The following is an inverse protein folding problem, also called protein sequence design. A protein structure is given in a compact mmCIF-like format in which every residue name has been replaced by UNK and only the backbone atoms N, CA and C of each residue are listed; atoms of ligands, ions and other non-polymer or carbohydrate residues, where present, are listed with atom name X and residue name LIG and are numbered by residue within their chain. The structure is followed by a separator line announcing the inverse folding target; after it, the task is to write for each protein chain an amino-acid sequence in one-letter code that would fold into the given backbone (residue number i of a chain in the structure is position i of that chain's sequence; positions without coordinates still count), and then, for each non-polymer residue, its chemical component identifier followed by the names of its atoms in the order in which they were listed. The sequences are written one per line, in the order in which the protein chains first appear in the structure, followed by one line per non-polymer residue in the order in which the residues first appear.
data_IF_387661118991
#
_entry.id   IF_387661118991
#
_cell.length_a   1.000
_cell.length_b   1.000
_cell.length_c   1.000
_cell.angle_alpha   90.00
_cell.angle_beta   90.00
_cell.angle_gamma   90.00
#
_symmetry.space_group_name_H-M   'P 1'
#
loop_
_entity.id
_entity.type
_entity.pdbx_description
1 polymer ?
#
# COMPACT_ATOMS: atom_id res chain seq x y z
N UNK A 1 -7.87 4.80 -14.07
CA UNK A 1 -8.51 3.79 -14.63
C UNK A 1 -9.21 4.36 -15.91
N UNK A 2 -9.32 4.17 -17.06
CA UNK A 2 -10.43 4.79 -17.93
C UNK A 2 -10.77 4.14 -18.95
N UNK A 3 -12.39 4.08 -18.66
CA UNK A 3 -13.66 3.63 -18.83
C UNK A 3 -13.60 3.83 -20.60
N UNK A 4 -13.33 2.82 -21.58
CA UNK A 4 -13.72 2.65 -22.58
C UNK A 4 -15.14 2.21 -23.12
N UNK A 5 -16.07 2.88 -23.55
CA UNK A 5 -17.53 2.92 -23.29
C UNK A 5 -17.28 2.06 -25.17
N UNK A 6 -17.97 0.78 -25.07
CA UNK A 6 -18.27 0.50 -26.31
C UNK A 6 -19.37 -0.61 -26.52
N UNK A 7 -19.91 0.08 -27.85
CA UNK A 7 -21.73 0.24 -28.55
C UNK A 7 -21.52 -1.15 -29.21
N UNK A 8 -22.95 -1.41 -29.18
CA UNK A 8 -23.04 -2.68 -30.30
C UNK A 8 -24.23 -2.54 -30.86
N UNK A 9 -23.66 -2.33 -32.28
CA UNK A 9 -25.06 -2.21 -33.22
C UNK A 9 -26.30 -2.92 -33.60
N UNK A 10 -27.05 -2.61 -34.49
CA UNK A 10 -28.38 -3.50 -34.25
C UNK A 10 -27.84 -4.67 -35.09
N UNK A 11 -26.69 -5.04 -35.78
CA UNK A 11 -26.39 -5.90 -36.41
C UNK A 11 -25.36 -6.61 -35.65
N UNK A 12 -25.07 -6.57 -33.94
CA UNK A 12 -24.15 -7.28 -33.29
C UNK A 12 -22.98 -7.08 -33.67
N UNK A 13 -22.41 -6.20 -34.17
CA UNK A 13 -20.96 -5.84 -34.43
C UNK A 13 -20.61 -4.63 -33.12
N UNK A 14 -19.64 -4.62 -32.41
CA UNK A 14 -19.06 -4.13 -31.61
C UNK A 14 -18.41 -2.66 -32.46
N UNK A 15 -18.28 -1.85 -32.21
CA UNK A 15 -17.77 -0.75 -33.05
C UNK A 15 -17.16 0.45 -31.73
N UNK A 16 -15.60 0.34 -31.61
CA UNK A 16 -14.88 0.99 -30.47
C UNK A 16 -14.89 3.04 -31.21
N UNK A 17 -15.71 3.73 -30.62
CA UNK A 17 -15.85 4.90 -31.19
C UNK A 17 -14.32 5.63 -30.90
N UNK A 18 -13.54 6.14 -31.96
CA UNK A 18 -12.76 6.89 -32.35
C UNK A 18 -11.98 8.21 -31.53
N UNK A 19 -10.81 7.84 -30.89
CA UNK A 19 -10.82 9.00 -29.26
C UNK A 19 -10.21 9.95 -30.47
N UNK A 20 -10.99 11.28 -30.29
CA UNK A 20 -10.22 12.48 -30.43
C UNK A 20 -9.21 13.18 -30.01
N UNK A 21 -8.17 13.33 -30.49
CA UNK A 21 -6.57 13.74 -29.44
C UNK A 21 -7.16 14.87 -29.24
N UNK A 22 -7.46 15.65 -28.25
CA UNK A 22 -7.10 16.98 -27.31
C UNK A 22 -5.79 17.28 -27.02
N UNK A 23 -4.99 17.55 -28.56
CA UNK A 23 -3.88 18.66 -28.16
C UNK A 23 -4.05 19.54 -27.15
N UNK A 24 -3.47 19.11 -26.07
CA UNK A 24 -3.14 20.20 -24.56
C UNK A 24 -2.37 20.92 -25.29
N UNK A 25 -2.06 22.16 -25.65
CA UNK A 25 -0.90 23.49 -25.88
C UNK A 25 -0.04 23.19 -24.17
N UNK A 26 1.09 23.25 -24.21
CA UNK A 26 2.05 23.40 -23.15
C UNK A 26 2.01 24.92 -22.48
N UNK A 27 1.72 24.87 -21.01
CA UNK A 27 1.96 26.11 -20.76
C UNK A 27 2.84 26.56 -20.57
N UNK A 28 3.04 28.10 -20.98
CA UNK A 28 4.06 29.09 -20.74
C UNK A 28 4.74 29.21 -19.76
N UNK A 29 6.13 28.67 -19.80
CA UNK A 29 6.91 28.84 -18.45
C UNK A 29 7.55 29.97 -18.49
N UNK A 30 7.11 31.05 -17.66
CA UNK A 30 7.59 32.44 -17.80
C UNK A 30 9.11 32.57 -17.19
N UNK A 31 10.00 32.78 -17.94
CA UNK A 31 11.52 32.99 -17.61
C UNK A 31 11.57 34.45 -17.52
N UNK A 32 12.00 35.28 -16.61
CA UNK A 32 12.75 36.56 -16.38
C UNK A 32 13.91 36.82 -17.11
N UNK A 33 13.69 37.74 -18.44
CA UNK A 33 14.74 38.33 -18.83
C UNK A 33 15.31 39.39 -17.72
N UNK A 34 16.94 39.39 -17.19
CA UNK A 34 17.51 40.17 -17.27
C UNK A 34 19.05 39.95 -16.52
N UNK A 35 20.52 40.05 -17.44
CA UNK A 35 21.34 40.55 -17.10
C UNK A 35 22.57 40.43 -17.61
N UNK A 36 22.93 40.94 -18.79
CA UNK A 36 23.95 41.54 -18.99
C UNK A 36 25.57 40.35 -19.22
N UNK A 37 25.76 40.98 -20.64
CA UNK A 37 27.11 40.38 -21.00
C UNK A 37 28.26 41.28 -20.52
N UNK A 38 29.11 40.73 -19.89
CA UNK A 38 31.12 41.07 -20.13
C UNK A 38 31.54 39.90 -20.38
N UNK A 39 31.93 39.85 -22.02
CA UNK A 39 33.12 39.36 -22.41
C UNK A 39 34.64 40.25 -21.69
N UNK A 40 35.06 39.87 -21.09
CA UNK A 40 36.74 39.39 -20.75
C UNK A 40 37.32 38.71 -21.46
N UNK A 41 38.18 39.12 -22.46
CA UNK A 41 39.46 38.42 -23.24
C UNK A 41 41.04 37.91 -21.68
N UNK A 42 40.72 37.18 -21.60
CA UNK A 42 42.00 36.46 -20.57
C UNK A 42 43.20 35.52 -20.96
N UNK A 43 44.44 35.98 -22.35
CA UNK A 43 45.27 35.18 -22.67
C UNK A 43 45.67 33.94 -21.37
N UNK A 44 45.83 32.97 -21.38
CA UNK A 44 46.62 32.40 -20.31
C UNK A 44 47.73 31.34 -21.18
N UNK A 45 48.43 31.86 -20.84
CA UNK A 45 49.96 31.25 -21.25
C UNK A 45 50.42 29.91 -20.55
N UNK A 46 50.53 29.13 -21.37
CA UNK A 46 51.19 27.62 -21.69
C UNK A 46 52.41 27.67 -21.02
N UNK A 47 52.55 27.71 -19.52
CA UNK A 47 54.35 27.50 -19.46
C UNK A 47 54.76 25.88 -20.37
N UNK A 48 55.66 26.23 -21.56
CA UNK A 48 56.75 25.12 -21.86
C UNK A 48 57.06 24.37 -20.60
N UNK A 49 56.33 23.20 -20.43
CA UNK A 49 57.90 22.22 -19.61
C UNK A 49 59.09 21.80 -20.61
N UNK A 50 60.24 22.07 -20.10
CA UNK A 50 61.44 21.70 -20.44
C UNK A 50 61.99 20.30 -20.24
N UNK A 51 62.65 19.36 -21.16
CA UNK A 51 62.39 17.83 -21.02
C UNK A 51 63.82 17.56 -19.97
N UNK A 52 64.41 18.29 -19.24
CA UNK A 52 64.73 18.23 -18.16
C UNK A 52 64.95 17.92 -16.89
N UNK A 53 63.64 17.47 -16.43
CA UNK A 53 62.51 17.11 -14.74
C UNK A 53 62.63 15.77 -15.20
N UNK A 54 63.16 14.90 -16.36
CA UNK A 54 62.44 13.54 -16.43
C UNK A 54 63.41 12.33 -15.54
N UNK A 55 64.70 12.69 -15.36
CA UNK A 55 65.45 11.79 -14.13
C UNK A 55 65.92 12.12 -13.11
N UNK A 56 64.82 12.08 -12.21
CA UNK A 56 65.43 12.09 -11.00
C UNK A 56 64.14 11.77 -9.47
N UNK A 57 62.67 11.17 -10.17
CA UNK A 57 62.47 10.08 -9.09
C UNK A 57 61.93 8.69 -9.36
N UNK A 58 62.97 8.18 -9.97
CA UNK A 58 62.83 6.80 -9.57
C UNK A 58 63.91 5.72 -8.60
N UNK A 59 63.73 6.03 -7.44
CA UNK A 59 64.13 5.79 -5.99
C UNK A 59 63.56 6.26 -4.95
N UNK A 60 62.42 5.78 -5.09
CA UNK A 60 61.85 5.61 -3.48
C UNK A 60 60.54 4.32 -4.11
N UNK A 61 60.80 3.19 -4.75
CA UNK A 61 60.36 1.99 -4.38
C UNK A 61 60.83 1.28 -3.14
N UNK A 62 60.45 0.66 -2.52
CA UNK A 62 60.79 -0.01 -1.00
C UNK A 62 60.68 0.64 0.15
N UNK A 63 59.40 0.81 1.09
CA UNK A 63 59.20 0.41 2.46
C UNK A 63 58.33 1.54 2.78
N UNK A 64 56.49 0.97 2.37
CA UNK A 64 55.32 1.43 3.04
C UNK A 64 54.84 -0.02 3.20
N UNK A 65 55.42 -0.76 3.22
CA UNK A 65 53.95 -1.97 3.78
C UNK A 65 53.08 -2.16 4.64
N UNK A 66 52.34 -2.70 4.33
CA UNK A 66 51.49 -2.65 5.48
C UNK A 66 50.26 -2.07 5.69
N UNK A 67 49.61 -0.79 4.88
CA UNK A 67 47.76 -0.85 4.96
C UNK A 67 46.82 -1.87 4.69
N UNK A 68 46.93 -3.17 5.50
CA UNK A 68 45.96 -3.94 5.58
C UNK A 68 45.19 -3.80 5.80
N UNK A 69 44.46 -3.68 4.01
CA UNK A 69 42.83 -3.96 4.31
C UNK A 69 42.33 -4.34 5.35
N UNK A 70 42.16 -3.62 5.94
CA UNK A 70 40.60 -3.57 6.39
C UNK A 70 39.53 -4.11 5.77
N UNK A 71 39.63 -5.46 5.88
CA UNK A 71 38.13 -6.22 5.88
C UNK A 71 37.33 -5.41 6.37
N UNK A 72 36.07 -4.75 5.73
CA UNK A 72 35.02 -3.51 5.73
C UNK A 72 34.28 -4.40 7.30
N UNK A 73 34.56 -3.94 8.55
CA UNK A 73 33.62 -4.92 9.74
C UNK A 73 32.56 -4.48 9.05
N UNK A 74 31.41 -6.03 9.15
CA UNK A 74 29.96 -6.64 9.08
C UNK A 74 29.12 -5.21 9.03
N UNK A 75 28.52 -4.72 8.28
CA UNK A 75 27.58 -3.81 8.58
C UNK A 75 26.64 -3.66 9.57
N UNK A 76 26.69 -3.05 10.57
CA UNK A 76 26.80 -2.79 11.89
C UNK A 76 24.74 -3.22 12.08
N UNK A 77 24.87 -4.31 12.59
CA UNK A 77 23.58 -4.96 12.86
C UNK A 77 22.47 -4.11 13.57
N UNK A 78 21.60 -3.75 13.36
CA UNK A 78 20.32 -2.68 13.98
C UNK A 78 19.16 -3.34 14.91
N UNK A 79 19.90 -2.98 16.29
CA UNK A 79 18.79 -4.10 17.56
C UNK A 79 17.75 -2.84 17.47
N UNK A 80 16.82 -3.82 18.25
CA UNK A 80 14.72 -3.41 17.70
C UNK A 80 14.88 -2.08 18.48
N UNK A 81 15.83 -1.14 19.77
CA UNK A 81 15.56 -0.69 20.24
C UNK A 81 16.71 1.26 20.17
N UNK A 82 17.46 0.22 18.94
CA UNK A 82 18.52 1.45 18.54
C UNK A 82 17.79 2.81 17.67
N UNK A 83 18.22 3.53 17.79
CA UNK A 83 18.00 4.48 16.71
C UNK A 83 18.53 4.82 15.39
N UNK A 84 18.17 4.62 14.66
CA UNK A 84 19.52 4.12 13.36
C UNK A 84 19.55 5.51 13.22
N UNK A 85 21.24 5.37 12.53
CA UNK A 85 21.47 6.83 11.64
C UNK A 85 20.95 6.75 10.31
N UNK A 86 21.07 8.48 9.63
CA UNK A 86 20.41 9.13 8.44
C UNK A 86 21.78 7.93 7.65
N UNK A 87 21.31 7.50 6.27
CA UNK A 87 22.71 7.13 5.24
C UNK A 87 23.35 6.23 6.07
N UNK A 88 23.53 5.55 7.18
CA UNK A 88 24.22 4.57 7.70
C UNK A 88 23.28 3.24 7.06
N UNK A 89 24.00 1.95 6.46
CA UNK A 89 23.77 0.64 6.39
C UNK A 89 24.04 -0.09 7.16
N UNK A 90 22.63 -0.94 7.84
CA UNK A 90 22.45 -1.49 8.59
C UNK A 90 22.27 -3.01 8.30
N UNK A 91 22.13 -3.86 8.91
CA UNK A 91 22.11 -5.65 8.65
C UNK A 91 20.50 -5.36 9.32
N UNK A 92 19.61 -5.94 9.29
CA UNK A 92 18.25 -6.51 9.26
C UNK A 92 17.43 -7.58 9.44
N UNK A 93 16.48 -8.26 9.87
CA UNK A 93 15.79 -9.03 9.48
C UNK A 93 14.28 -8.15 8.97
N UNK A 94 14.15 -8.25 7.56
CA UNK A 94 13.28 -7.66 6.37
C UNK A 94 11.70 -8.43 6.29
N UNK A 95 11.05 -8.00 6.51
CA UNK A 95 9.70 -8.49 5.81
C UNK A 95 9.19 -8.20 5.02
N UNK A 96 9.39 -9.22 3.90
CA UNK A 96 8.33 -8.74 2.22
C UNK A 96 7.14 -9.19 2.34
N UNK A 97 5.90 -8.57 2.22
CA UNK A 97 4.80 -8.85 1.82
C UNK A 97 4.36 -8.99 0.36
N UNK A 98 4.25 -10.51 -0.11
CA UNK A 98 3.72 -10.31 -1.39
C UNK A 98 2.30 -9.69 -1.34
N UNK A 99 2.23 -8.50 -2.05
CA UNK A 99 0.65 -8.49 -2.22
C UNK A 99 0.18 -9.42 -3.74
N UNK A 100 -1.15 -9.76 -3.73
CA UNK A 100 -1.50 -10.20 -5.28
C UNK A 100 -0.84 -9.23 -6.48
N UNK A 101 -0.25 -8.76 -6.35
CA UNK A 101 0.84 -8.01 -7.76
C UNK A 101 1.82 -7.41 -7.35
N UNK A 102 2.56 -8.47 -6.92
CA UNK A 102 3.98 -8.58 -6.41
C UNK A 102 4.39 -7.53 -4.95
N UNK A 103 5.75 -7.95 -4.65
CA UNK A 103 5.86 -7.63 -3.26
C UNK A 103 6.07 -6.15 -3.11
N UNK A 104 4.90 -5.68 -2.84
CA UNK A 104 5.01 -3.69 -2.44
C UNK A 104 5.04 -3.74 -1.55
N UNK A 105 5.00 -4.58 -0.61
CA UNK A 105 5.01 -3.92 0.91
C UNK A 105 6.12 -4.56 1.83
N UNK A 106 7.00 -3.57 2.52
CA UNK A 106 8.20 -3.88 3.20
C UNK A 106 7.20 -3.50 4.78
N UNK A 107 7.59 -4.40 5.78
CA UNK A 107 7.15 -4.38 7.29
C UNK A 107 8.28 -4.35 7.98
N UNK A 108 8.66 -3.37 8.59
CA UNK A 108 9.74 -2.95 9.85
C UNK A 108 9.52 -2.15 11.17
N UNK A 109 10.15 -2.90 12.36
CA UNK A 109 9.22 -2.24 13.19
C UNK A 109 7.88 -1.43 13.38
N UNK A 110 6.99 -2.30 12.97
CA UNK A 110 5.86 -2.08 12.48
C UNK A 110 5.19 -1.14 11.75
N UNK A 111 6.06 -0.49 11.36
CA UNK A 111 5.59 0.18 9.87
C UNK A 111 5.68 -0.11 9.01
N UNK A 112 4.66 0.07 7.85
CA UNK A 112 4.69 -0.45 6.57
C UNK A 112 4.87 0.12 5.16
N UNK A 113 6.25 -0.03 4.71
CA UNK A 113 6.76 0.73 3.36
C UNK A 113 6.50 0.18 2.58
N UNK A 114 5.72 0.94 0.92
CA UNK A 114 5.33 0.70 0.36
C UNK A 114 6.75 1.37 -0.87
N UNK A 115 6.87 0.11 -1.72
CA UNK A 115 7.91 0.44 -3.10
C UNK A 115 7.79 1.68 -3.70
N UNK A 116 8.37 2.78 -4.05
CA UNK A 116 8.65 3.72 -4.75
C UNK A 116 8.68 3.77 -6.42
N UNK A 117 9.85 3.10 -6.42
CA UNK A 117 10.42 2.86 -7.75
C UNK A 117 10.89 1.57 -7.45
N UNK A 118 10.89 0.82 -8.78
CA UNK A 118 11.54 -0.28 -9.08
C UNK A 118 13.22 0.18 -8.43
N UNK A 119 14.05 -1.12 -8.46
CA UNK A 119 15.22 -1.65 -8.49
C UNK A 119 15.52 -0.45 -9.31
N UNK A 120 16.90 0.20 -8.42
CA UNK A 120 18.09 1.23 -8.84
C UNK A 120 18.92 0.71 -9.54
N UNK A 121 20.15 1.09 -10.53
CA UNK A 121 21.41 0.86 -11.16
C UNK A 121 21.94 0.40 -10.36
N UNK A 122 21.82 1.30 -8.72
CA UNK A 122 22.82 0.30 -7.70
C UNK A 122 22.36 -1.01 -6.75
N UNK A 123 21.02 -1.45 -7.54
CA UNK A 123 20.82 -2.71 -7.08
C UNK A 123 19.65 -2.12 -5.52
N UNK A 124 19.60 -1.43 -5.34
CA UNK A 124 18.96 -0.49 -4.22
C UNK A 124 17.23 -0.32 -4.42
N UNK A 125 16.80 -0.64 -3.71
CA UNK A 125 14.72 -0.38 -3.45
C UNK A 125 14.75 0.97 -2.50
N UNK A 126 13.97 1.73 -3.55
CA UNK A 126 12.91 2.91 -2.69
C UNK A 126 11.94 2.64 -1.71
N UNK A 127 12.17 2.63 -0.96
CA UNK A 127 10.85 2.79 0.27
C UNK A 127 10.14 4.14 0.80
N UNK A 128 8.94 3.89 1.03
CA UNK A 128 8.19 4.98 1.53
C UNK A 128 7.28 4.65 2.68
N UNK A 129 7.00 5.04 4.05
CA UNK A 129 5.94 4.85 4.54
C UNK A 129 4.91 5.10 3.99
N UNK A 130 3.60 4.15 4.21
CA UNK A 130 2.60 3.59 3.38
C UNK A 130 1.40 5.04 3.89
N UNK A 131 1.83 5.57 5.07
CA UNK A 131 0.86 6.83 5.98
C UNK A 131 1.54 8.06 4.54
N UNK A 132 -0.19 8.04 4.33
CA UNK A 132 0.73 9.95 3.05
C UNK A 132 1.16 10.83 4.06
N UNK A 133 1.93 11.61 3.88
CA UNK A 133 2.42 12.58 4.42
C UNK A 133 3.66 12.38 5.55
N UNK A 134 3.99 10.77 5.53
CA UNK A 134 4.84 10.86 6.44
C UNK A 134 6.34 10.85 5.57
N UNK A 135 7.16 11.88 6.32
CA UNK A 135 8.61 11.70 5.75
C UNK A 135 9.45 10.82 5.57
N UNK A 136 9.09 9.67 5.84
CA UNK A 136 10.16 8.50 6.52
C UNK A 136 10.44 7.71 5.08
N UNK A 137 11.88 7.17 4.57
CA UNK A 137 11.98 6.90 3.95
C UNK A 137 13.24 6.11 3.56
N UNK A 138 13.18 4.76 3.19
CA UNK A 138 14.08 3.80 3.57
C UNK A 138 14.92 3.11 2.07
N UNK A 139 16.41 2.78 1.75
CA UNK A 139 16.70 2.18 0.75
C UNK A 139 17.09 0.86 1.47
N UNK A 140 16.45 -0.26 0.75
CA UNK A 140 17.34 -1.78 1.10
C UNK A 140 18.10 -2.17 -0.15
N UNK A 141 18.94 -3.06 0.55
CA UNK A 141 19.77 -3.78 -0.93
C UNK A 141 19.52 -5.38 -0.49
N UNK A 142 19.26 -5.94 -1.49
CA UNK A 142 18.88 -7.26 -1.09
C UNK A 142 17.84 -7.68 -0.06
N UNK A 143 18.17 -8.69 0.99
CA UNK A 143 17.08 -9.24 1.99
C UNK A 143 17.03 -8.68 3.15
N UNK A 144 18.01 -7.86 3.72
CA UNK A 144 18.54 -7.80 4.94
C UNK A 144 19.50 -6.37 5.08
N UNK A 145 20.15 -5.84 4.54
CA UNK A 145 20.16 -4.77 4.51
C UNK A 145 19.55 -3.52 4.13
N UNK A 146 19.12 -2.57 4.69
CA UNK A 146 18.73 -1.32 5.45
C UNK A 146 19.08 0.23 5.49
N UNK A 147 18.78 1.04 4.78
CA UNK A 147 19.33 2.47 5.32
C UNK A 147 18.16 3.56 5.45
N UNK A 148 18.56 4.81 6.30
CA UNK A 148 17.42 5.53 6.09
C UNK A 148 17.94 6.91 5.28
N UNK A 149 17.18 7.47 4.82
CA UNK A 149 17.67 8.65 3.57
C UNK A 149 17.20 9.84 4.52
N UNK A 150 16.19 9.83 4.67
CA UNK A 150 16.02 11.62 5.36
C UNK A 150 15.77 11.86 6.31
N UNK A 151 14.11 10.77 7.51
CA UNK A 151 14.10 11.15 8.38
C UNK A 151 13.94 9.71 9.07
N UNK A 152 14.01 9.51 10.53
CA UNK A 152 14.24 8.43 11.51
C UNK A 152 13.16 7.91 12.31
N UNK A 153 12.45 9.12 12.39
CA UNK A 153 10.81 8.99 13.01
C UNK A 153 9.39 9.34 12.55
N UNK A 154 8.85 8.52 12.62
CA UNK A 154 7.57 8.82 11.88
C UNK A 154 6.13 9.40 12.87
N UNK A 155 5.96 10.63 12.36
CA UNK A 155 4.99 11.68 13.20
C UNK A 155 3.99 10.87 13.29
N UNK A 156 3.72 8.92 13.85
CA UNK A 156 2.76 8.67 13.58
C UNK A 156 2.62 7.18 14.26
N UNK A 157 1.41 7.18 15.46
CA UNK A 157 1.25 5.59 15.79
C UNK A 157 2.06 4.60 14.53
N UNK A 158 2.77 3.30 15.06
CA UNK A 158 2.91 2.11 13.89
C UNK A 158 1.71 1.87 13.47
N UNK A 159 1.68 1.05 12.47
CA UNK A 159 0.88 -0.06 11.90
C UNK A 159 0.34 -0.78 12.68
N UNK A 160 0.49 -1.78 13.56
CA UNK A 160 0.32 -2.40 14.72
C UNK A 160 -0.65 -1.81 15.65
N UNK A 161 -0.15 -0.89 16.26
CA UNK A 161 -0.69 0.19 17.32
C UNK A 161 -2.17 0.67 16.51
N UNK A 162 -2.10 0.87 15.57
CA UNK A 162 -3.61 1.69 15.06
C UNK A 162 -4.08 0.23 15.09
N UNK A 163 -4.04 -0.91 14.64
CA UNK A 163 -4.67 -1.92 13.89
C UNK A 163 -5.23 -2.67 15.06
N UNK A 164 -4.46 -1.93 16.25
CA UNK A 164 -4.86 -3.01 18.23
C UNK A 164 -6.11 -1.70 18.54
N UNK A 165 -5.82 -0.62 18.26
CA UNK A 165 -6.58 0.81 18.55
C UNK A 165 -8.06 0.48 18.30
N UNK A 166 -7.94 -0.13 16.73
CA UNK A 166 -9.64 -0.35 16.14
C UNK A 166 -10.47 -1.19 17.14
N UNK A 167 -9.49 -1.86 17.82
CA UNK A 167 -10.23 -3.26 18.61
C UNK A 167 -10.64 -3.06 20.03
N UNK A 168 -10.03 -1.90 20.88
CA UNK A 168 -9.66 -1.75 22.45
C UNK A 168 -11.49 -0.56 22.86
N UNK A 169 -11.60 0.07 22.32
CA UNK A 169 -13.09 0.74 22.97
C UNK A 169 -14.08 -0.30 23.00
N UNK A 170 -14.93 -0.16 23.90
CA UNK A 170 -16.39 -0.96 24.27
C UNK A 170 -17.22 -0.55 23.23
N UNK A 171 -17.61 -1.41 22.61
CA UNK A 171 -18.48 -0.99 21.57
C UNK A 171 -19.67 -0.70 22.16
N UNK A 172 -20.13 0.79 22.16
CA UNK A 172 -21.11 1.19 22.86
C UNK A 172 -22.97 0.95 22.56
N UNK A 173 -23.63 0.53 23.46
CA UNK A 173 -24.82 0.06 23.20
C UNK A 173 -25.67 1.42 22.33
N UNK A 174 -26.44 1.39 21.25
CA UNK A 174 -26.80 2.56 20.63
C UNK A 174 -28.21 2.82 20.96
N UNK A 175 -28.81 3.70 21.92
CA UNK A 175 -30.55 3.56 21.87
C UNK A 175 -31.26 3.55 20.43
N UNK A 176 -32.01 2.94 20.52
CA UNK A 176 -32.88 2.71 19.13
C UNK A 176 -33.09 4.26 17.96
N UNK A 177 -33.47 5.42 18.87
CA UNK A 177 -33.86 6.73 18.90
C UNK A 177 -32.52 7.53 18.62
N UNK A 178 -31.73 7.20 18.76
CA UNK A 178 -30.28 8.06 19.11
C UNK A 178 -29.15 7.78 17.73
N UNK A 179 -28.67 8.77 16.96
CA UNK A 179 -28.11 8.64 15.63
C UNK A 179 -26.81 8.46 15.93
N UNK A 180 -26.20 7.34 15.27
CA UNK A 180 -25.03 6.91 15.07
C UNK A 180 -24.21 8.05 15.14
N UNK A 181 -22.80 8.30 15.82
CA UNK A 181 -21.74 8.98 15.84
C UNK A 181 -20.52 8.03 14.58
N UNK A 182 -20.19 9.33 14.17
CA UNK A 182 -19.18 8.70 13.48
C UNK A 182 -17.95 8.08 14.28
N UNK A 183 -16.83 6.86 13.73
CA UNK A 183 -16.00 6.50 13.80
C UNK A 183 -16.20 5.86 15.50
N UNK A 184 -17.12 5.75 15.87
CA UNK A 184 -17.52 4.82 17.27
C UNK A 184 -18.10 3.47 16.91
N UNK A 185 -17.60 2.57 17.83
CA UNK A 185 -18.02 1.09 17.50
C UNK A 185 -19.38 1.22 18.28
N UNK A 186 -20.52 0.53 17.63
CA UNK A 186 -21.80 0.10 18.32
C UNK A 186 -22.02 -1.60 18.32
N UNK A 187 -22.50 -1.45 19.65
CA UNK A 187 -22.97 -3.33 19.57
C UNK A 187 -24.19 -2.70 19.28
N UNK A 188 -25.03 -3.24 17.74
CA UNK A 188 -25.95 -3.30 18.02
C UNK A 188 -26.97 -4.39 17.10
N UNK A 189 -27.97 -4.32 17.19
CA UNK A 189 -28.80 -5.70 16.51
C UNK A 189 -28.54 -5.46 15.17
N UNK A 190 -27.79 -5.77 14.70
CA UNK A 190 -27.34 -6.29 12.81
C UNK A 190 -28.17 -7.24 11.82
N UNK A 191 -28.70 -7.15 10.85
CA UNK A 191 -29.42 -8.44 10.61
C UNK A 191 -29.04 -8.66 9.38
N UNK A 192 -28.22 -9.92 9.35
CA UNK A 192 -27.61 -10.13 7.66
C UNK A 192 -28.59 -11.04 7.30
N UNK A 193 -28.77 -10.89 5.58
CA UNK A 193 -29.41 -11.25 5.09
C UNK A 193 -28.85 -11.27 3.75
N UNK A 194 -28.92 -12.75 2.91
CA UNK A 194 -29.14 -12.46 1.16
C UNK A 194 -29.84 -11.91 0.65
N UNK A 195 -29.84 -10.94 -0.73
CA UNK A 195 -30.41 -10.23 -1.81
C UNK A 195 -31.02 -11.57 -2.83
N UNK A 196 -31.74 -11.46 -3.63
CA UNK A 196 -32.62 -12.17 -4.62
C UNK A 196 -31.48 -12.46 -5.53
N UNK A 197 -30.25 -11.60 -5.79
CA UNK A 197 -28.99 -11.71 -6.62
C UNK A 197 -28.16 -12.37 -5.60
N UNK A 198 -28.26 -12.83 -4.50
CA UNK A 198 -27.51 -14.19 -3.91
C UNK A 198 -26.46 -13.00 -3.28
N UNK A 199 -26.54 -12.32 -2.97
CA UNK A 199 -25.73 -10.76 -2.46
C UNK A 199 -25.78 -10.93 -1.03
N UNK A 200 -24.64 -10.50 -0.11
CA UNK A 200 -24.74 -10.62 1.21
C UNK A 200 -24.97 -9.59 1.21
N UNK A 201 -25.99 -8.89 2.11
CA UNK A 201 -26.43 -7.44 2.83
C UNK A 201 -26.33 -7.56 4.19
N UNK A 202 -26.52 -5.92 4.65
CA UNK A 202 -26.47 -6.00 6.29
C UNK A 202 -27.37 -4.91 6.72
N UNK A 203 -28.60 -4.97 7.34
CA UNK A 203 -29.65 -3.67 7.55
C UNK A 203 -29.23 -3.62 8.89
N UNK A 204 -29.25 -2.20 9.10
CA UNK A 204 -29.39 -1.66 10.24
C UNK A 204 -29.86 -0.25 10.25
N UNK A 205 -31.04 -0.28 11.31
CA UNK A 205 -32.04 0.74 11.17
C UNK A 205 -32.37 1.08 10.36
N UNK A 206 -32.98 0.32 9.18
CA UNK A 206 -33.85 0.71 8.07
C UNK A 206 -32.70 0.83 6.70
N UNK A 207 -31.24 1.60 7.44
CA UNK A 207 -30.56 1.18 5.94
C UNK A 207 -29.96 -0.22 6.09
N UNK A 208 -29.89 -0.36 4.05
CA UNK A 208 -29.14 -1.61 4.15
C UNK A 208 -27.82 -1.33 3.47
N UNK A 209 -26.79 -1.77 4.12
CA UNK A 209 -25.43 -2.19 3.23
C UNK A 209 -25.22 -3.27 2.22
N UNK A 210 -24.38 -3.38 1.33
CA UNK A 210 -23.87 -4.66 0.31
C UNK A 210 -22.70 -4.34 -0.07
N UNK A 211 -22.34 -5.14 -1.02
CA UNK A 211 -21.12 -4.86 -1.32
C UNK A 211 -20.31 -5.12 -0.32
N UNK A 212 -20.25 -6.31 0.77
CA UNK A 212 -19.55 -6.66 1.86
C UNK A 212 -18.34 -7.06 1.57
N UNK A 213 -17.07 -6.87 1.98
CA UNK A 213 -15.65 -6.98 1.54
C UNK A 213 -14.92 -7.28 2.68
N UNK A 214 -14.93 -8.39 3.18
CA UNK A 214 -13.91 -8.80 4.23
C UNK A 214 -12.08 -8.82 4.20
N UNK A 215 -11.59 -8.31 4.93
CA UNK A 215 -9.89 -7.82 5.09
C UNK A 215 -9.24 -8.66 5.98
N UNK A 216 -8.70 -9.72 5.06
CA UNK A 216 -7.95 -10.32 6.24
C UNK A 216 -7.04 -9.83 7.25
N UNK A 217 -6.11 -9.09 6.54
CA UNK A 217 -5.29 -8.18 7.60
C UNK A 217 -5.98 -7.57 9.00
N UNK A 218 -7.19 -6.42 8.68
CA UNK A 218 -7.74 -5.97 9.52
C UNK A 218 -8.66 -6.68 10.37
N UNK A 219 -9.42 -8.03 9.72
CA UNK A 219 -10.56 -8.82 10.52
C UNK A 219 -11.14 -7.94 10.27
N UNK A 220 -11.70 -6.92 9.32
CA UNK A 220 -12.71 -6.32 9.40
C UNK A 220 -13.23 -6.27 8.04
N UNK A 221 -15.01 -6.37 8.07
CA UNK A 221 -15.83 -6.40 6.69
C UNK A 221 -16.21 -5.22 6.18
N UNK A 222 -15.85 -4.49 5.08
CA UNK A 222 -16.41 -3.11 4.77
C UNK A 222 -17.29 -3.49 3.95
N UNK A 223 -18.33 -2.44 4.28
CA UNK A 223 -19.90 -2.50 3.52
C UNK A 223 -20.20 -0.53 2.77
N UNK A 224 -21.13 -0.93 1.93
CA UNK A 224 -21.51 0.50 1.66
C UNK A 224 -23.13 0.42 1.63
N UNK A 225 -23.64 1.25 1.78
CA UNK A 225 -24.97 2.13 1.36
C UNK A 225 -25.64 1.27 0.24
N UNK A 226 -26.48 0.65 0.32
CA UNK A 226 -27.23 -0.02 -1.08
C UNK A 226 -28.12 1.07 -1.77
N UNK A 227 -28.23 2.44 -1.89
CA UNK A 227 -28.97 3.50 -2.33
C UNK A 227 -28.02 4.17 -3.15
N UNK A 228 -28.19 3.98 -4.62
CA UNK A 228 -27.73 4.54 -5.41
C UNK A 228 -27.31 6.29 -5.35
N UNK A 229 -25.73 6.54 -5.54
CA UNK A 229 -25.10 7.70 -4.82
C UNK A 229 -25.03 8.33 -3.12
N UNK A 230 -25.86 7.51 -2.46
CA UNK A 230 -25.17 7.17 -1.33
C UNK A 230 -23.65 6.49 -0.98
N UNK A 231 -23.14 7.77 -0.36
CA UNK A 231 -21.74 7.58 -0.19
C UNK A 231 -21.31 6.98 0.88
N UNK A 232 -22.42 6.83 2.08
CA UNK A 232 -22.55 5.96 3.58
C UNK A 232 -21.97 4.39 3.39
N UNK A 233 -20.81 4.41 4.45
CA UNK A 233 -20.30 3.06 4.48
C UNK A 233 -20.11 3.43 6.11
N UNK A 234 -19.63 1.61 5.94
CA UNK A 234 -19.55 0.97 7.35
C UNK A 234 -18.63 0.22 7.41
N UNK A 235 -18.13 -0.15 8.65
CA UNK A 235 -16.93 -1.54 8.92
C UNK A 235 -17.68 -2.10 10.01
N UNK A 236 -17.55 -3.53 9.79
CA UNK A 236 -18.23 -4.61 10.81
C UNK A 236 -16.78 -5.64 11.11
N UNK A 237 -17.25 -5.83 12.75
CA UNK A 237 -15.86 -6.40 13.15
C UNK A 237 -16.45 -7.58 13.16
N UNK A 238 -15.19 -8.90 13.98
CA UNK A 238 -15.37 -10.24 13.67
C UNK A 238 -16.69 -10.66 15.59
N UNK A 239 -17.22 -8.99 15.85
CA UNK A 239 -17.92 -9.24 17.24
C UNK A 239 -19.01 -9.22 16.26
N UNK A 240 -18.99 -8.61 15.32
CA UNK A 240 -20.53 -8.33 15.26
C UNK A 240 -21.06 -6.69 15.11
N UNK A 241 -20.02 -5.78 16.00
CA UNK A 241 -19.76 -4.46 16.39
C UNK A 241 -19.88 -3.66 14.77
N UNK A 242 -20.90 -2.56 14.63
CA UNK A 242 -20.63 -2.03 13.39
C UNK A 242 -19.91 -0.47 13.57
N UNK A 243 -18.91 0.57 13.24
CA UNK A 243 -18.58 1.47 13.01
C UNK A 243 -18.58 2.18 11.59
N UNK A 244 -19.78 3.80 11.57
CA UNK A 244 -19.78 4.38 10.72
C UNK A 244 -18.69 4.70 9.91
N UNK A 245 -18.60 5.49 8.85
CA UNK A 245 -17.81 6.28 7.96
C UNK A 245 -18.36 7.58 8.40
N UNK A 246 -17.50 8.88 8.52
CA UNK A 246 -18.26 10.40 8.36
C UNK A 246 -18.76 10.35 7.24
N UNK A 247 -18.97 10.09 6.45
CA UNK A 247 -20.20 10.14 5.25
C UNK A 247 -20.98 10.08 5.91
N UNK A 248 -22.24 11.04 6.09
CA UNK A 248 -23.88 10.83 6.40
C UNK A 248 -24.86 10.27 5.08
N UNK A 249 -25.85 9.59 5.47
CA UNK A 249 -26.81 9.07 4.68
C UNK A 249 -27.19 10.51 3.96
N UNK A 250 -27.43 10.61 2.74
CA UNK A 250 -28.19 11.52 2.18
C UNK A 250 -29.37 11.37 1.54
N UNK A 251 -29.90 10.43 2.06
CA UNK A 251 -31.28 10.03 1.47
C UNK A 251 -32.22 9.41 2.74
N UNK A 252 -33.72 9.91 2.82
CA UNK A 252 -34.53 9.41 4.58
C UNK A 252 -34.00 7.82 4.30
N UNK A 253 -34.18 6.99 5.89
CA UNK A 253 -34.70 5.88 5.75
C UNK A 253 -35.41 4.97 4.98
N UNK A 254 -35.09 3.99 4.26
CA UNK A 254 -35.51 2.95 3.00
C UNK A 254 -36.85 2.32 3.88
N UNK A 255 -37.83 3.01 3.70
CA UNK A 255 -38.95 2.15 4.23
C UNK A 255 -39.28 1.36 3.84
N UNK A 256 -38.54 0.00 4.36
CA UNK A 256 -39.22 -1.10 3.40
C UNK A 256 -38.84 -1.85 2.27
N UNK A 257 -37.41 -2.14 2.47
CA UNK A 257 -37.18 -2.78 1.24
C UNK A 257 -38.49 -4.13 1.72
N UNK A 258 -39.27 -4.30 0.87
CA UNK A 258 -40.10 -5.57 1.26
C UNK A 258 -39.33 -6.53 1.56
N UNK A 259 -39.21 -7.54 2.13
CA UNK A 259 -38.49 -8.87 2.01
C UNK A 259 -39.08 -9.29 1.06
N UNK A 260 -38.71 -9.54 -0.25
CA UNK A 260 -39.18 -10.10 -1.28
C UNK A 260 -39.76 -11.24 -1.34
N UNK A 261 -40.70 -11.70 -1.18
CA UNK A 261 -41.11 -13.30 -1.62
C UNK A 261 -40.08 -14.28 -1.87
N UNK A 262 -39.20 -14.88 -1.17
CA UNK A 262 -38.18 -15.43 -1.43
C UNK A 262 -37.00 -15.10 -0.68
N UNK A 263 -36.99 -14.53 0.14
CA UNK A 263 -35.69 -13.65 0.89
C UNK A 263 -35.57 -14.77 2.06
N UNK A 264 -34.48 -15.90 2.18
CA UNK A 264 -34.39 -16.38 3.34
C UNK A 264 -33.90 -16.02 4.18
N UNK A 265 -34.81 -15.28 5.30
CA UNK A 265 -34.54 -14.38 6.50
C UNK A 265 -33.44 -15.08 7.47
N UNK A 266 -32.20 -15.04 7.02
CA UNK A 266 -31.52 -15.52 8.10
C UNK A 266 -31.84 -14.53 9.50
N UNK A 267 -32.56 -15.05 10.12
CA UNK A 267 -32.83 -14.71 11.55
C UNK A 267 -31.39 -14.38 12.54
N UNK A 268 -30.85 -13.55 12.94
CA UNK A 268 -30.44 -13.04 14.01
C UNK A 268 -28.90 -14.53 14.20
N UNK A 269 -28.39 -14.77 13.13
CA UNK A 269 -27.27 -15.53 13.22
C UNK A 269 -26.42 -14.98 14.32
N UNK A 270 -26.30 -16.39 15.78
CA UNK A 270 -25.50 -16.07 16.59
C UNK A 270 -23.79 -15.83 15.77
N UNK A 271 -23.03 -15.44 16.56
CA UNK A 271 -21.30 -14.62 16.93
C UNK A 271 -20.93 -15.37 15.80
N UNK A 272 -21.38 -16.92 16.14
CA UNK A 272 -20.46 -17.97 15.47
C UNK A 272 -20.91 -18.18 13.97
N UNK A 273 -21.89 -18.00 13.25
CA UNK A 273 -22.86 -18.00 12.10
C UNK A 273 -22.63 -17.08 11.52
N UNK A 274 -22.26 -15.91 11.45
CA UNK A 274 -21.94 -14.45 11.12
C UNK A 274 -20.36 -14.67 10.54
N UNK A 275 -19.24 -15.38 11.04
CA UNK A 275 -18.18 -15.62 10.90
C UNK A 275 -18.20 -16.63 9.75
N UNK A 276 -18.63 -17.44 9.58
CA UNK A 276 -18.80 -18.42 8.53
C UNK A 276 -19.43 -17.76 7.40
N UNK A 277 -20.13 -16.97 7.37
CA UNK A 277 -21.21 -16.44 6.39
C UNK A 277 -20.25 -15.39 5.64
N UNK A 278 -19.53 -14.75 6.48
CA UNK A 278 -18.52 -13.66 5.64
C UNK A 278 -17.24 -14.55 5.34
N UNK A 279 -16.31 -15.70 5.63
CA UNK A 279 -15.40 -16.08 5.57
C UNK A 279 -15.84 -17.02 4.50
N UNK A 280 -16.75 -17.31 4.36
CA UNK A 280 -16.47 -18.57 2.88
C UNK A 280 -15.75 -17.94 1.64
N UNK A 281 -16.02 -16.74 1.24
CA UNK A 281 -15.40 -16.22 -0.35
C UNK A 281 -13.86 -16.47 -0.46
N UNK A 282 -13.02 -16.98 0.19
CA UNK A 282 -11.70 -17.54 -0.34
C UNK A 282 -11.31 -18.77 -0.05
N UNK A 283 -11.75 -20.21 -0.02
CA UNK A 283 -11.83 -21.31 0.09
C UNK A 283 -11.49 -21.91 -1.60
N UNK A 284 -11.94 -21.29 -2.59
CA UNK A 284 -13.00 -21.64 -3.61
C UNK A 284 -12.00 -21.42 -4.78
N UNK A 285 -10.47 -20.52 -4.28
CA UNK A 285 -9.62 -20.07 -5.57
C UNK A 285 -8.27 -20.29 -5.21
N UNK A 286 -7.93 -21.34 -4.63
CA UNK A 286 -6.45 -22.02 -3.61
C UNK A 286 -6.57 -23.40 -4.39
N UNK A 287 -7.63 -23.77 -4.86
CA UNK A 287 -7.51 -25.60 -5.28
C UNK A 287 -7.10 -25.62 -7.04
N UNK A 288 -6.22 -25.34 -7.93
CA UNK A 288 -6.10 -25.64 -8.98
C UNK A 288 -4.61 -25.43 -9.30
N UNK A 289 -3.73 -25.69 -8.47
CA UNK A 289 -1.97 -25.89 -8.92
C UNK A 289 -0.86 -26.73 -7.93
N UNK A 290 -1.63 -27.76 -8.05
CA UNK A 290 -0.79 -29.31 -7.90
C UNK A 290 0.04 -29.75 -8.93
N UNK A 291 1.14 -28.77 -9.15
CA UNK A 291 1.88 -29.63 -9.82
C UNK A 291 2.82 -30.23 -9.45
N UNK A 292 2.47 -31.91 -10.17
CA UNK A 292 3.21 -32.74 -9.92
C UNK A 292 4.74 -32.81 -10.46
N UNK A 293 5.49 -32.41 -9.69
CA UNK A 293 7.08 -32.81 -9.68
C UNK A 293 6.94 -34.53 -9.83
N UNK A 294 7.54 -34.55 -11.34
CA UNK A 294 7.91 -36.03 -11.67
C UNK A 294 9.48 -36.03 -11.21
N UNK A 295 10.29 -36.63 -10.32
CA UNK A 295 11.77 -36.81 -10.61
C UNK A 295 12.20 -37.02 -11.71
N UNK A 296 12.82 -36.19 -11.68
CA UNK A 296 13.88 -36.16 -13.05
C UNK A 296 14.84 -36.92 -12.74
N UNK A 297 14.62 -39.28 -13.41
CA UNK A 297 15.93 -39.64 -13.57
C UNK A 297 17.45 -39.04 -13.91
N UNK A 298 18.37 -38.55 -12.88
CA UNK A 298 19.49 -38.38 -13.69
C UNK A 298 20.51 -39.83 -13.60
N UNK A 299 20.30 -40.91 -14.11
CA UNK A 299 21.57 -41.86 -14.73
C UNK A 299 21.71 -41.80 -15.69
N UNK A 300 22.76 -41.45 -16.76
CA UNK A 300 23.56 -41.43 -18.32
C UNK A 300 24.04 -40.06 -18.65
N UNK A 301 24.90 -40.27 -18.54
CA UNK A 301 26.40 -39.57 -19.41
C UNK A 301 27.60 -39.49 -18.18
#
# INVERSE_FOLDING_TARGET
MCSASAVIDGQGNIRFAPRKHVHRKPKNVFVPDDLLTQTLNGQNLIPAVTEEQVEAVQEKENNVNDTRHLIPEDEPTLESDQEPELSTWYTVELQFEPTNKKPNCLTFRDYRFSLVRRTRRDGCQAWRCARKGCPVSLLTRGTDLLMFEKAKRHPHASYETRRESNFELPAQILEPSEAPLASVWYNAGLEFFTNERGSKCVRFRNHVYTGMRYFKDSKLTYCYCSVPRCLASAKIDSRNNIKFDPRKHRHPQVKGVKAGKGQKKLTLLPTAAVQEFVKVEMKDEQELVEVKNEPVDLDLL
#
